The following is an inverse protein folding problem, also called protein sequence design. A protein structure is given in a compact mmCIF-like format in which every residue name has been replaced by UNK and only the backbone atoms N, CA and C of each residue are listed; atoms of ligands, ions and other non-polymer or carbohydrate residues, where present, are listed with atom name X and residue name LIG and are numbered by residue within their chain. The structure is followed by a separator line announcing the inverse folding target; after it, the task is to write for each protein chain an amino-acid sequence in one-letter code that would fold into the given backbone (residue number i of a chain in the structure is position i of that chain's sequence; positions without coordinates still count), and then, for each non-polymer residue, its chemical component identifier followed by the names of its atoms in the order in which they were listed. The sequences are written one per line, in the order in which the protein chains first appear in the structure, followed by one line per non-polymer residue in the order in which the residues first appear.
data_IF_698851419344
#
_entry.id   IF_698851419344
#
_cell.length_a   1.000
_cell.length_b   1.000
_cell.length_c   1.000
_cell.angle_alpha   90.00
_cell.angle_beta   90.00
_cell.angle_gamma   90.00
#
_symmetry.space_group_name_H-M   'P 1'
#
loop_
_entity.id
_entity.type
_entity.pdbx_description
1 polymer ?
#
# COMPACT_ATOMS: atom_id res chain seq x y z
N UNK A 1 -8.84 5.01 -1.29
CA UNK A 1 -7.57 6.04 -1.62
C UNK A 1 -7.84 7.21 -2.87
N UNK A 2 -8.71 6.28 -3.72
CA UNK A 2 -9.22 6.77 -4.95
C UNK A 2 -10.09 8.90 -4.13
N UNK A 3 -9.83 9.35 -5.45
CA UNK A 3 -10.49 10.81 -5.41
C UNK A 3 -12.09 10.68 -5.30
N UNK A 4 -12.37 12.12 -4.16
CA UNK A 4 -13.30 11.50 -3.76
C UNK A 4 -14.00 12.88 -3.86
N UNK A 5 -13.47 13.76 -4.30
CA UNK A 5 -14.01 14.96 -4.73
C UNK A 5 -13.21 15.73 -5.44
N UNK A 6 -14.22 17.19 -5.94
CA UNK A 6 -13.46 18.05 -6.93
C UNK A 6 -11.87 18.62 -6.44
N UNK A 7 -11.76 18.43 -5.95
CA UNK A 7 -10.17 19.09 -5.37
C UNK A 7 -8.95 18.40 -5.12
N UNK A 8 -9.01 16.93 -6.61
CA UNK A 8 -8.30 16.11 -6.63
C UNK A 8 -7.83 15.39 -5.31
N UNK A 9 -8.53 15.34 -4.47
CA UNK A 9 -8.02 14.68 -2.65
C UNK A 9 -9.16 13.35 -2.79
N UNK A 10 -8.66 12.52 -2.05
CA UNK A 10 -8.79 11.18 -2.06
C UNK A 10 -9.57 10.82 -0.29
N UNK A 11 -10.25 10.27 0.52
CA UNK A 11 -10.30 10.43 2.02
C UNK A 11 -9.41 9.91 3.47
N UNK A 12 -8.41 9.87 2.63
CA UNK A 12 -7.02 9.82 3.32
C UNK A 12 -6.69 11.48 3.92
N UNK A 13 -6.28 11.86 4.75
CA UNK A 13 -5.79 12.98 4.95
C UNK A 13 -4.22 12.93 4.95
N UNK A 14 -3.96 13.89 4.38
CA UNK A 14 -2.67 14.26 3.66
C UNK A 14 -1.96 15.69 4.32
N UNK A 15 -0.64 15.85 4.59
CA UNK A 15 0.32 17.17 5.13
C UNK A 15 0.08 17.79 3.54
N UNK A 16 -0.74 18.96 3.83
CA UNK A 16 -0.51 20.06 2.95
C UNK A 16 -1.01 19.79 1.70
N UNK A 17 -2.20 17.92 1.96
CA UNK A 17 -2.79 17.54 0.90
C UNK A 17 -2.16 17.54 -0.92
N UNK A 18 -0.85 16.56 -0.14
CA UNK A 18 0.16 16.41 -1.09
C UNK A 18 -0.07 15.37 -2.12
N UNK A 19 -0.93 14.15 -1.32
CA UNK A 19 -1.46 12.93 -1.51
C UNK A 19 -0.35 12.31 -2.14
N UNK A 20 0.68 11.70 -0.90
CA UNK A 20 1.97 11.44 -1.57
C UNK A 20 2.14 9.80 -1.58
N UNK A 21 1.06 8.84 -1.25
CA UNK A 21 0.88 7.39 -1.10
C UNK A 21 0.48 6.76 -2.47
N UNK A 22 1.22 6.05 -2.75
CA UNK A 22 0.66 4.90 -3.38
C UNK A 22 -0.16 3.57 -2.86
N UNK A 23 -0.38 3.11 -3.76
CA UNK A 23 -1.46 1.56 -3.08
C UNK A 23 -1.13 0.33 -4.13
N UNK A 24 -0.01 -0.22 -3.61
CA UNK A 24 0.38 -2.00 -4.37
C UNK A 24 -0.73 -2.88 -3.81
N UNK A 25 -0.96 -3.38 -4.94
CA UNK A 25 -1.91 -4.39 -4.48
C UNK A 25 -1.32 -6.22 -5.27
N UNK A 26 -1.35 -7.37 -4.33
CA UNK A 26 -1.01 -8.18 -5.17
C UNK A 26 -1.83 -9.58 -4.79
N UNK A 27 -2.68 -9.93 -6.07
CA UNK A 27 -3.65 -11.00 -5.74
C UNK A 27 -3.30 -12.22 -5.60
N UNK A 28 -3.20 -12.88 -5.06
CA UNK A 28 -2.62 -14.54 -4.96
C UNK A 28 -3.57 -15.60 -5.28
N UNK A 29 -4.85 -15.59 -4.98
CA UNK A 29 -5.97 -16.29 -5.49
C UNK A 29 -6.79 -15.90 -6.75
N UNK A 30 -6.76 -16.42 -8.18
CA UNK A 30 -7.56 -15.85 -8.73
C UNK A 30 -9.11 -15.89 -8.69
N UNK A 31 -9.64 -14.90 -8.59
CA UNK A 31 -11.50 -14.87 -8.95
C UNK A 31 -11.51 -13.85 -10.07
N UNK A 32 -12.75 -12.85 -9.27
CA UNK A 32 -13.01 -11.37 -10.31
C UNK A 32 -11.95 -10.56 -10.52
N UNK A 33 -10.40 -10.47 -9.58
CA UNK A 33 -9.53 -10.01 -10.38
C UNK A 33 -8.88 -11.26 -10.22
N UNK A 34 -7.97 -11.60 -11.58
CA UNK A 34 -6.92 -12.38 -11.87
C UNK A 34 -5.77 -12.31 -11.05
N UNK A 35 -5.06 -13.61 -10.55
CA UNK A 35 -3.76 -13.45 -9.85
C UNK A 35 -2.91 -12.28 -10.25
N UNK A 36 -2.12 -11.82 -10.20
CA UNK A 36 -1.28 -10.66 -10.41
C UNK A 36 -0.82 -9.76 -9.50
N UNK A 37 -0.25 -8.59 -10.43
CA UNK A 37 0.75 -7.56 -9.40
C UNK A 37 -0.14 -6.13 -10.22
N UNK A 38 -0.62 -5.70 -9.13
CA UNK A 38 -1.15 -4.34 -9.49
C UNK A 38 -0.89 -2.84 -8.49
N UNK A 39 -0.56 -2.03 -9.14
CA UNK A 39 -0.67 -0.41 -9.12
C UNK A 39 -2.17 0.20 -8.81
N UNK A 40 -2.37 0.70 -7.79
CA UNK A 40 -3.95 1.62 -7.75
C UNK A 40 -3.82 2.18 -8.15
N UNK A 41 -4.16 3.38 -9.32
CA UNK A 41 -4.47 4.58 -10.27
C UNK A 41 -5.41 4.90 -9.29
N UNK A 42 -5.27 6.29 -8.79
CA UNK A 42 -6.38 6.97 -8.04
C UNK A 42 -7.19 7.92 -8.60
N UNK A 43 -6.44 8.24 -9.84
CA UNK A 43 -7.41 8.92 -10.96
C UNK A 43 -8.45 8.34 -11.38
N UNK A 44 -8.34 6.79 -11.91
CA UNK A 44 -8.44 6.35 -12.85
C UNK A 44 -9.45 5.50 -11.87
N UNK A 45 -9.33 5.32 -10.95
CA UNK A 45 -10.16 4.64 -9.59
C UNK A 45 -10.00 3.28 -10.05
N UNK A 46 -8.82 2.85 -11.03
CA UNK A 46 -8.48 1.45 -11.62
C UNK A 46 -7.27 0.69 -10.95
N UNK A 47 -7.38 -0.19 -11.32
CA UNK A 47 -5.98 -1.92 -10.81
C UNK A 47 -5.25 -1.61 -12.35
N UNK A 48 -4.00 -1.00 -12.06
CA UNK A 48 -3.23 -1.31 -13.35
C UNK A 48 -2.15 -2.33 -13.23
N UNK A 49 -2.41 -3.22 -13.99
CA UNK A 49 -1.57 -4.77 -14.01
C UNK A 49 -0.12 -3.88 -14.47
N UNK A 50 0.64 -4.52 -13.04
CA UNK A 50 2.40 -4.39 -13.20
C UNK A 50 3.08 -5.54 -13.43
N UNK A 51 4.41 -5.19 -14.18
CA UNK A 51 5.12 -6.56 -14.76
C UNK A 51 5.64 -7.17 -13.09
N UNK A 52 6.14 -6.22 -12.45
CA UNK A 52 7.47 -6.44 -11.18
C UNK A 52 6.32 -6.68 -9.85
N UNK A 53 6.67 -8.15 -9.23
CA UNK A 53 5.78 -7.76 -7.88
C UNK A 53 6.36 -8.91 -7.22
N UNK A 54 5.93 -9.83 -6.30
CA UNK A 54 6.32 -10.74 -5.32
C UNK A 54 4.99 -11.88 -4.99
N UNK A 55 5.62 -13.12 -5.28
CA UNK A 55 4.86 -14.18 -5.08
C UNK A 55 4.24 -14.38 -3.36
N UNK A 56 3.36 -15.07 -3.13
CA UNK A 56 3.28 -14.89 -1.35
C UNK A 56 4.45 -15.69 -0.82
N UNK A 57 5.09 -16.52 -1.24
CA UNK A 57 6.15 -17.53 -0.90
C UNK A 57 7.45 -16.08 -0.81
N UNK A 58 7.65 -15.36 -1.75
CA UNK A 58 8.37 -14.62 -1.54
C UNK A 58 7.94 -13.24 -0.98
N UNK A 59 6.83 -13.05 -0.60
CA UNK A 59 6.77 -12.02 0.42
C UNK A 59 7.21 -12.24 1.95
N UNK A 60 6.36 -13.77 1.85
CA UNK A 60 6.33 -14.35 3.53
C UNK A 60 7.89 -14.31 3.85
N UNK A 61 8.66 -14.90 2.42
CA UNK A 61 10.23 -14.62 3.52
C UNK A 61 11.19 -13.00 3.82
N UNK A 62 10.01 -12.51 3.35
CA UNK A 62 10.81 -10.72 3.51
C UNK A 62 9.51 -10.24 4.75
N UNK A 63 8.34 -10.49 4.92
CA UNK A 63 7.08 -10.41 6.02
C UNK A 63 6.94 -11.40 6.92
N UNK A 64 7.68 -11.32 7.87
CA UNK A 64 8.00 -12.91 8.80
C UNK A 64 6.57 -13.37 9.52
N UNK A 65 5.70 -12.34 9.71
CA UNK A 65 4.42 -12.27 9.83
C UNK A 65 3.60 -13.19 9.28
N UNK A 66 4.04 -12.56 7.94
CA UNK A 66 3.21 -13.46 7.11
C UNK A 66 2.67 -15.59 6.89
N UNK A 67 4.05 -15.86 7.67
CA UNK A 67 4.09 -17.21 8.03
C UNK A 67 3.42 -17.58 8.69
N UNK A 68 3.05 -17.00 9.84
CA UNK A 68 2.22 -17.33 10.75
C UNK A 68 0.38 -17.04 10.58
N UNK A 69 0.32 -17.15 9.25
CA UNK A 69 -1.09 -16.39 9.48
C UNK A 69 -1.79 -17.29 7.95
N UNK A 70 -2.99 -18.11 8.89
CA UNK A 70 -3.58 -18.61 7.31
C UNK A 70 -4.63 -17.87 6.56
N UNK A 71 -4.91 -18.29 5.56
CA UNK A 71 -5.36 -17.03 4.88
C UNK A 71 -4.67 -16.15 4.07
N UNK A 72 -5.82 -15.47 3.90
CA UNK A 72 -5.33 -14.05 2.99
C UNK A 72 -5.33 -14.16 1.38
N UNK A 73 -6.04 -13.71 0.61
CA UNK A 73 -6.58 -13.81 -1.11
C UNK A 73 -5.15 -12.52 -1.37
N UNK A 74 -5.20 -11.43 -0.87
CA UNK A 74 -4.19 -10.38 -1.97
C UNK A 74 -3.17 -9.75 -0.15
N UNK A 75 -2.75 -9.57 -0.79
CA UNK A 75 -1.77 -8.34 -0.28
C UNK A 75 -1.62 -6.93 -0.59
N UNK A 76 -1.72 -6.19 0.12
CA UNK A 76 -1.71 -4.30 -0.04
C UNK A 76 -0.23 -4.17 0.37
N UNK A 77 0.54 -3.12 0.01
CA UNK A 77 1.19 -2.22 -0.01
C UNK A 77 1.23 -1.05 -0.05
N UNK A 78 1.69 -0.24 0.88
CA UNK A 78 1.43 1.17 0.96
C UNK A 78 2.72 1.63 0.57
N UNK A 79 3.19 2.62 -0.06
CA UNK A 79 4.52 3.26 -0.21
C UNK A 79 4.16 4.81 -0.32
N UNK A 80 5.02 5.41 0.20
CA UNK A 80 5.23 6.92 -0.08
C UNK A 80 6.33 7.58 -0.97
N UNK A 81 6.20 8.57 -1.95
CA UNK A 81 6.96 9.36 -2.53
C UNK A 81 7.73 10.06 -1.46
N UNK A 82 8.56 10.04 -0.74
CA UNK A 82 9.18 10.82 0.04
C UNK A 82 9.71 12.20 -0.84
N UNK A 83 10.05 12.03 -1.90
CA UNK A 83 10.70 13.33 -2.18
C UNK A 83 9.55 14.41 -2.69
N UNK A 84 8.71 13.88 -2.68
CA UNK A 84 7.27 14.99 -2.85
C UNK A 84 7.20 15.74 -1.38
N UNK A 85 7.16 14.83 -0.47
CA UNK A 85 6.62 15.61 1.22
C UNK A 85 8.24 16.46 1.37
N UNK A 86 9.35 16.00 1.01
CA UNK A 86 10.42 16.06 1.70
C UNK A 86 10.62 17.45 0.39
N UNK A 87 10.01 17.71 -0.65
CA UNK A 87 9.86 19.20 -1.32
C UNK A 87 9.66 20.44 -0.63
N UNK A 88 8.50 20.41 0.53
CA UNK A 88 7.81 20.80 1.22
C UNK A 88 7.78 21.11 2.60
N UNK A 89 8.08 20.27 3.04
CA UNK A 89 8.47 19.39 4.66
C UNK A 89 9.92 19.21 4.97
N UNK A 90 11.04 19.03 4.13
CA UNK A 90 12.19 18.54 4.92
C UNK A 90 12.46 17.69 5.65
N UNK A 91 12.80 18.31 6.81
CA UNK A 91 12.94 16.59 7.73
C UNK A 91 11.60 16.25 8.52
N UNK A 92 10.92 16.97 7.97
CA UNK A 92 9.21 16.55 8.99
C UNK A 92 9.06 15.45 7.73
N UNK A 93 9.31 15.22 6.69
CA UNK A 93 7.95 14.26 5.68
C UNK A 93 8.02 12.92 5.70
N UNK A 94 9.16 12.47 6.07
CA UNK A 94 9.22 11.12 7.16
C UNK A 94 8.02 10.55 7.96
N UNK A 95 7.60 11.71 9.15
CA UNK A 95 6.47 11.92 9.90
C UNK A 95 5.61 11.89 9.51
N UNK A 96 5.18 12.91 8.41
CA UNK A 96 3.86 13.00 7.62
C UNK A 96 3.36 12.11 6.69
N UNK A 97 4.50 11.44 6.04
CA UNK A 97 4.18 10.15 5.58
C UNK A 97 3.94 8.89 6.18
N UNK A 98 4.32 8.90 7.50
CA UNK A 98 3.83 7.80 8.45
C UNK A 98 2.83 7.82 8.92
N UNK A 99 2.47 9.32 9.54
CA UNK A 99 0.74 9.24 9.80
C UNK A 99 -0.26 9.48 8.79
N UNK A 100 0.22 9.70 7.36
CA UNK A 100 -0.69 9.81 6.18
C UNK A 100 -1.03 7.71 5.90
N UNK A 101 0.50 7.06 6.52
CA UNK A 101 0.09 5.72 5.88
C UNK A 101 -0.46 5.24 6.94
N UNK A 102 -1.19 5.38 8.72
CA UNK A 102 -1.62 4.91 9.39
C UNK A 102 -3.24 5.29 8.64
N UNK A 103 -2.74 6.79 8.52
CA UNK A 103 -5.04 6.83 8.17
C UNK A 103 -5.51 5.82 6.96
N UNK A 104 -4.42 6.00 5.92
CA UNK A 104 -4.47 5.33 4.77
C UNK A 104 -5.15 3.62 5.53
N UNK A 105 -4.19 3.14 6.61
CA UNK A 105 -3.95 1.85 6.37
C UNK A 105 -5.54 1.03 8.00
N UNK A 106 -5.75 2.69 8.20
CA UNK A 106 -7.33 2.91 9.11
C UNK A 106 -8.62 2.07 8.49
N UNK A 107 -8.15 3.36 7.64
CA UNK A 107 -9.21 3.35 6.54
C UNK A 107 -9.50 1.89 5.18
N UNK A 108 -8.38 0.78 5.10
CA UNK A 108 -8.12 -0.32 4.49
C UNK A 108 -9.12 -1.20 5.81
N UNK A 109 -8.76 -1.13 7.02
CA UNK A 109 -9.38 -1.81 8.09
C UNK A 109 -11.16 -1.49 7.89
N UNK A 110 -11.20 -0.56 8.31
CA UNK A 110 -12.90 -0.09 8.44
C UNK A 110 -13.38 -0.54 6.91
N UNK A 111 -12.69 -0.47 5.77
CA UNK A 111 -13.24 -0.71 4.14
C UNK A 111 -13.40 -2.27 4.39
N UNK A 112 -12.29 -2.96 5.00
CA UNK A 112 -12.75 -4.62 5.24
C UNK A 112 -13.58 -4.97 5.56
N UNK A 113 -13.76 -4.29 6.94
CA UNK A 113 -14.53 -4.53 7.64
C UNK A 113 -16.40 -4.25 7.54
N UNK A 114 -16.38 -3.69 7.09
CA UNK A 114 -17.87 -2.86 5.92
C UNK A 114 -17.79 -4.21 4.66
N UNK A 115 -17.26 -4.91 4.45
CA UNK A 115 -17.33 -5.59 3.47
C UNK A 115 -17.38 -7.12 3.82
N UNK A 116 -17.50 -7.37 4.70
CA UNK A 116 -17.47 -8.55 5.98
C UNK A 116 -16.39 -9.59 5.14
N UNK A 117 -14.87 -8.79 5.13
CA UNK A 117 -13.83 -9.18 4.81
C UNK A 117 -12.80 -8.76 6.15
N UNK A 118 -11.35 -9.84 6.27
CA UNK A 118 -10.85 -9.70 7.19
C UNK A 118 -9.44 -9.30 6.80
N UNK A 119 -8.93 -7.63 7.50
CA UNK A 119 -7.27 -7.13 6.72
C UNK A 119 -6.76 -7.46 8.28
N UNK A 120 -5.25 -7.33 8.00
CA UNK A 120 -4.30 -7.88 8.91
C UNK A 120 -3.34 -7.07 8.47
N UNK A 121 -2.66 -5.88 8.70
CA UNK A 121 -1.33 -5.03 8.90
C UNK A 121 -0.20 -5.56 9.46
N UNK A 122 0.62 -5.63 8.63
CA UNK A 122 1.95 -6.63 8.94
C UNK A 122 2.92 -5.25 8.79
N UNK A 123 3.73 -5.11 10.91
CA UNK A 123 4.44 -3.86 10.83
C UNK A 123 5.79 -4.69 10.89
N UNK A 124 6.67 -6.10 10.63
CA UNK A 124 7.77 -6.72 10.35
C UNK A 124 7.75 -6.99 9.62
N UNK A 125 9.14 -6.24 8.57
CA UNK A 125 8.68 -6.21 6.92
C UNK A 125 10.12 -5.64 6.06
N UNK A 126 11.06 -6.42 5.55
CA UNK A 126 12.21 -6.14 4.89
C UNK A 126 12.20 -4.97 3.71
N UNK A 127 11.79 -3.30 4.22
CA UNK A 127 11.41 -2.18 3.17
C UNK A 127 12.77 -2.50 1.82
N UNK A 128 13.48 -2.53 2.09
CA UNK A 128 14.36 -2.54 0.68
C UNK A 128 14.07 -3.39 -0.14
N UNK A 129 14.01 -4.84 0.13
CA UNK A 129 13.43 -5.38 -0.63
C UNK A 129 12.31 -5.94 -1.25
N UNK A 130 11.18 -5.12 -0.46
CA UNK A 130 9.42 -4.86 -1.06
C UNK A 130 9.88 -4.04 -2.46
N UNK A 131 10.89 -2.94 -2.00
CA UNK A 131 10.94 -1.60 -2.75
C UNK A 131 12.12 -2.12 -4.44
N UNK A 132 13.02 -2.97 -3.74
CA UNK A 132 13.64 -3.44 -4.86
C UNK A 132 12.77 -4.37 -6.16
N UNK A 133 11.66 -5.42 -5.72
CA UNK A 133 10.63 -6.08 -5.84
C UNK A 133 10.01 -5.60 -6.88
N UNK A 134 9.48 -4.34 -6.54
CA UNK A 134 8.65 -3.30 -7.38
C UNK A 134 8.91 -2.32 -7.55
N UNK A 135 10.53 -2.55 -7.92
CA UNK A 135 11.43 -0.96 -8.81
C UNK A 135 11.12 -0.08 -8.10
N UNK A 136 10.68 0.36 -7.14
CA UNK A 136 10.86 1.86 -6.31
C UNK A 136 11.91 2.70 -6.90
N UNK A 137 11.79 3.91 -7.00
CA UNK A 137 12.76 5.08 -6.92
C UNK A 137 13.13 4.95 -5.38
N UNK A 138 14.89 5.25 -5.50
CA UNK A 138 15.20 5.11 -4.17
C UNK A 138 14.70 6.43 -3.03
N UNK A 139 13.78 7.20 -3.49
CA UNK A 139 13.69 8.23 -2.77
C UNK A 139 12.32 7.56 -2.02
N UNK A 140 11.39 6.46 -2.38
CA UNK A 140 10.29 5.63 -2.01
C UNK A 140 10.35 4.96 -0.63
N UNK A 141 9.34 4.95 0.09
CA UNK A 141 9.04 4.39 1.03
C UNK A 141 8.36 3.42 1.32
N UNK A 142 8.83 1.91 1.69
CA UNK A 142 7.46 0.89 1.83
C UNK A 142 6.83 1.47 3.33
N UNK A 143 6.28 1.50 3.45
CA UNK A 143 5.85 2.52 4.85
C UNK A 143 4.80 1.21 5.78
N UNK A 144 3.48 0.74 4.86
CA UNK A 144 2.73 -0.70 5.77
C UNK A 144 2.45 -1.79 4.67
N UNK A 145 2.49 -2.97 5.31
CA UNK A 145 2.07 -4.11 4.25
C UNK A 145 1.12 -4.47 5.12
N UNK A 146 -0.26 -5.48 3.95
CA UNK A 146 -0.88 -6.50 5.28
C UNK A 146 -1.29 -7.00 3.82
N UNK A 147 -1.93 -8.18 5.08
CA UNK A 147 -3.38 -8.80 3.87
C UNK A 147 -4.48 -8.92 4.30
N UNK A 148 -5.58 -9.18 2.94
CA UNK A 148 -6.89 -9.16 3.08
C UNK A 148 -7.45 -10.46 2.56
N UNK A 149 -8.75 -10.90 3.00
CA UNK A 149 -9.33 -12.30 2.82
C UNK A 149 -10.49 -12.31 3.41
#
# INVERSE_FOLDING_TARGET
HGITGNDGRGPVPSAGGLQALELYVTSWTPGWLPAGYYHYDRAAHALAAIANGLTREALAAIVPSLMILDGGALAWIVVGDHARVAARYTSRASRFLVLEAGHLVQNLCLASTASALCTVPLGGFFERAIAGALVLPRTDRVLAVGVLG
#
